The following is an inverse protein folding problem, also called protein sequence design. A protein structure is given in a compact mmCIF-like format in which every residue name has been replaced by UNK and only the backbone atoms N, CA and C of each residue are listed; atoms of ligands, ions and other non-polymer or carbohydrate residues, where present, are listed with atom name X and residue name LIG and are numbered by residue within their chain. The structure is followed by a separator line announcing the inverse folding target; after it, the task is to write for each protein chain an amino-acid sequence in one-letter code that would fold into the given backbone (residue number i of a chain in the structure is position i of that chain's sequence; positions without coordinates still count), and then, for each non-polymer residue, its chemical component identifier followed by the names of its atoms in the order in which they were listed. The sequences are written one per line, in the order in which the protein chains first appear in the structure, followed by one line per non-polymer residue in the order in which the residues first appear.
data_IF_766620234017
#
_entry.id   IF_766620234017
#
_cell.length_a   1.000
_cell.length_b   1.000
_cell.length_c   1.000
_cell.angle_alpha   90.00
_cell.angle_beta   90.00
_cell.angle_gamma   90.00
#
_symmetry.space_group_name_H-M   'P 1'
#
loop_
_entity.id
_entity.type
_entity.pdbx_description
1 polymer ?
#
# COMPACT_ATOMS: atom_id res chain seq x y z
N UNK A 1 29.62 4.78 23.84
CA UNK A 1 28.88 5.09 22.56
C UNK A 1 28.96 4.73 21.33
N UNK A 2 27.95 3.43 21.60
CA UNK A 2 28.32 2.67 19.81
C UNK A 2 27.11 3.29 18.52
N UNK A 3 27.18 4.03 17.49
CA UNK A 3 26.79 4.78 16.85
C UNK A 3 25.96 3.59 15.82
N UNK A 4 25.00 3.75 15.55
CA UNK A 4 24.24 2.92 14.72
C UNK A 4 24.67 2.92 13.81
N UNK A 5 25.65 2.01 12.98
CA UNK A 5 26.21 1.89 11.29
C UNK A 5 25.18 1.75 10.61
N UNK A 6 24.47 2.57 9.86
CA UNK A 6 22.90 2.25 9.15
C UNK A 6 24.29 1.71 7.85
N UNK A 7 24.08 0.46 7.42
CA UNK A 7 24.50 -0.23 6.51
C UNK A 7 24.39 0.44 5.01
N UNK A 8 25.93 0.30 4.19
CA UNK A 8 25.67 1.28 3.41
C UNK A 8 24.76 1.01 2.17
N UNK A 9 23.85 1.85 1.58
CA UNK A 9 23.14 1.88 0.27
C UNK A 9 23.45 1.39 -0.62
N UNK A 10 23.39 0.13 -0.89
CA UNK A 10 23.62 -0.57 -2.05
C UNK A 10 22.66 -0.37 -3.34
N UNK A 11 23.69 -0.01 -4.43
CA UNK A 11 23.49 1.07 -5.83
C UNK A 11 23.56 -0.76 -6.63
N UNK A 12 22.35 -1.07 -7.16
CA UNK A 12 22.41 -2.02 -8.52
C UNK A 12 22.85 -1.62 -9.65
N UNK A 13 23.83 -2.56 -10.44
CA UNK A 13 24.03 -2.37 -11.84
C UNK A 13 23.05 -2.30 -12.68
N UNK A 14 22.72 -1.58 -13.89
CA UNK A 14 21.83 -1.50 -14.67
C UNK A 14 21.44 -3.00 -14.92
N UNK A 15 22.40 -3.94 -15.02
CA UNK A 15 22.15 -5.26 -15.61
C UNK A 15 20.91 -6.03 -14.14
N UNK A 16 21.62 -5.73 -13.34
CA UNK A 16 20.95 -6.18 -11.96
C UNK A 16 19.58 -5.88 -11.87
N UNK A 17 19.45 -3.94 -12.32
CA UNK A 17 18.41 -3.51 -12.17
C UNK A 17 17.23 -4.22 -13.39
N UNK A 18 17.48 -4.64 -14.20
CA UNK A 18 16.88 -5.51 -15.59
C UNK A 18 16.86 -6.65 -15.23
N UNK A 19 17.41 -7.30 -14.45
CA UNK A 19 16.92 -8.52 -13.97
C UNK A 19 16.18 -8.58 -12.85
N UNK A 20 16.08 -8.03 -11.74
CA UNK A 20 15.27 -7.34 -10.91
C UNK A 20 13.71 -7.14 -11.18
N UNK A 21 13.45 -6.14 -12.20
CA UNK A 21 12.55 -5.84 -12.96
C UNK A 21 11.74 -7.13 -13.43
N UNK A 22 12.19 -7.63 -14.10
CA UNK A 22 12.08 -9.01 -14.86
C UNK A 22 11.53 -10.19 -13.86
N UNK A 23 12.37 -10.32 -12.73
CA UNK A 23 11.65 -11.08 -11.77
C UNK A 23 10.57 -10.65 -11.30
N UNK A 24 9.89 -9.40 -10.66
CA UNK A 24 9.22 -8.76 -10.80
C UNK A 24 7.94 -9.08 -11.18
N UNK A 25 8.12 -8.76 -12.48
CA UNK A 25 7.31 -9.38 -13.62
C UNK A 25 6.61 -10.62 -13.51
N UNK A 26 7.42 -11.79 -13.39
CA UNK A 26 7.32 -12.91 -13.36
C UNK A 26 6.46 -13.08 -11.91
N UNK A 27 6.58 -12.80 -10.92
CA UNK A 27 6.39 -12.23 -9.83
C UNK A 27 4.55 -12.22 -9.81
N UNK A 28 4.37 -10.89 -10.50
CA UNK A 28 3.38 -10.71 -10.54
C UNK A 28 2.33 -11.39 -11.35
N UNK A 29 2.72 -12.44 -12.57
CA UNK A 29 1.76 -13.17 -13.53
C UNK A 29 1.80 -14.33 -12.40
N UNK A 30 3.00 -14.72 -11.66
CA UNK A 30 2.22 -15.45 -10.74
C UNK A 30 1.27 -15.04 -9.82
N UNK A 31 0.76 -13.99 -9.69
CA UNK A 31 -0.78 -13.76 -8.32
C UNK A 31 0.32 -13.37 -7.18
N UNK A 32 1.23 -13.36 -7.23
CA UNK A 32 2.08 -13.10 -5.58
C UNK A 32 1.28 -11.32 -5.64
N UNK A 33 1.61 -11.70 -4.03
CA UNK A 33 0.87 -9.82 -3.77
C UNK A 33 1.76 -9.25 -3.34
N UNK A 34 1.97 -7.66 -3.56
CA UNK A 34 2.86 -6.53 -3.93
C UNK A 34 3.51 -6.24 -2.87
N UNK A 35 2.98 -7.11 -1.07
CA UNK A 35 3.64 -7.28 0.14
C UNK A 35 5.00 -8.29 0.26
N UNK A 36 4.85 -9.26 -0.69
CA UNK A 36 5.36 -10.38 -0.77
C UNK A 36 6.35 -10.38 -1.52
N UNK A 37 6.10 -10.03 -2.89
CA UNK A 37 7.27 -9.09 -3.79
C UNK A 37 8.22 -8.74 -3.19
N UNK A 38 7.63 -6.92 -2.58
CA UNK A 38 8.63 -5.94 -1.79
C UNK A 38 9.57 -6.55 -0.45
N UNK A 39 9.44 -7.65 -0.26
CA UNK A 39 9.94 -8.24 0.84
C UNK A 39 10.81 -9.79 0.45
N UNK A 40 10.40 -10.15 -0.51
CA UNK A 40 10.82 -10.86 -0.69
C UNK A 40 12.59 -10.24 -1.98
N UNK A 41 12.04 -9.38 -2.59
CA UNK A 41 13.30 -8.61 -3.33
C UNK A 41 14.13 -7.64 -2.67
N UNK A 42 13.65 -7.00 -1.37
CA UNK A 42 14.24 -6.53 -0.60
C UNK A 42 15.42 -7.20 0.33
N UNK A 43 14.70 -8.78 0.82
CA UNK A 43 16.12 -9.70 1.16
C UNK A 43 16.83 -10.17 0.15
N UNK A 44 16.37 -10.62 -1.41
CA UNK A 44 17.61 -10.96 -1.88
C UNK A 44 18.46 -10.15 -2.06
N UNK A 45 17.59 -8.75 -2.59
CA UNK A 45 18.63 -7.67 -3.49
C UNK A 45 19.56 -6.72 -2.14
N UNK A 46 19.30 -7.35 -0.78
CA UNK A 46 19.70 -6.39 0.08
C UNK A 46 19.56 -4.84 0.26
N UNK A 47 17.61 -4.83 -0.32
CA UNK A 47 17.34 -3.44 -0.46
C UNK A 47 16.52 -3.25 0.77
N UNK A 48 16.76 -1.14 0.60
CA UNK A 48 15.11 -0.91 1.04
C UNK A 48 14.15 -1.36 0.94
N UNK A 49 12.88 -1.45 1.61
CA UNK A 49 11.56 -1.59 1.16
C UNK A 49 11.16 -0.82 0.00
N UNK A 50 11.74 0.58 0.24
CA UNK A 50 11.48 2.10 -0.51
C UNK A 50 12.04 1.65 -1.79
N UNK A 51 13.11 0.99 -2.15
CA UNK A 51 13.98 0.81 -3.65
C UNK A 51 12.74 -0.14 -4.30
N UNK A 52 12.81 -1.54 -3.29
CA UNK A 52 12.13 -2.45 -3.63
C UNK A 52 10.77 -1.90 -4.62
N UNK A 53 9.72 -0.97 -3.84
CA UNK A 53 8.18 -0.43 -4.17
C UNK A 53 8.87 0.67 -5.11
N UNK A 54 9.88 1.19 -5.82
CA UNK A 54 10.00 1.76 -6.54
C UNK A 54 10.46 0.49 -8.21
N UNK A 55 11.24 -0.60 -8.04
CA UNK A 55 11.73 -1.29 -8.92
C UNK A 55 10.05 -1.83 -9.18
N UNK A 56 8.97 -2.33 -8.52
CA UNK A 56 7.62 -2.62 -8.31
C UNK A 56 6.55 -1.84 -9.33
N UNK A 57 6.70 -0.64 -9.54
CA UNK A 57 6.20 0.62 -9.87
C UNK A 57 6.97 0.28 -11.49
N UNK A 58 8.33 0.40 -11.24
CA UNK A 58 8.55 0.59 -12.90
C UNK A 58 8.12 -0.95 -13.50
N UNK A 59 8.86 -2.18 -12.78
CA UNK A 59 7.82 -3.56 -13.35
C UNK A 59 6.28 -3.50 -14.24
N UNK A 60 5.65 -2.55 -13.64
CA UNK A 60 4.22 -2.51 -13.57
C UNK A 60 4.37 -1.66 -14.84
N UNK A 61 4.74 -0.50 -14.85
CA UNK A 61 4.67 0.20 -16.11
C UNK A 61 4.93 -0.52 -17.20
N UNK A 62 6.62 -0.96 -17.14
CA UNK A 62 6.65 -2.21 -18.35
C UNK A 62 5.76 -2.95 -18.84
N UNK A 63 4.48 -3.26 -17.45
CA UNK A 63 3.96 -4.27 -18.13
C UNK A 63 2.66 -3.63 -18.39
N UNK A 64 2.65 -3.16 -18.28
CA UNK A 64 1.11 -2.01 -18.87
C UNK A 64 1.75 -1.09 -20.55
N UNK A 65 3.23 -0.92 -20.69
CA UNK A 65 3.32 -0.31 -22.36
C UNK A 65 3.55 -1.71 -22.98
N UNK A 66 3.88 -2.71 -22.78
CA UNK A 66 3.93 -3.82 -23.23
C UNK A 66 2.27 -4.36 -23.69
N UNK A 67 1.20 -4.32 -22.87
CA UNK A 67 0.18 -4.38 -23.45
C UNK A 67 -0.78 -3.10 -23.89
N UNK A 68 -0.16 -3.69 -26.02
CA UNK A 68 -0.52 -2.31 -26.52
C UNK A 68 -2.49 -2.19 -26.55
N UNK A 69 -3.25 -2.88 -25.54
CA UNK A 69 -4.53 -2.57 -25.43
C UNK A 69 -5.03 -1.09 -25.21
N UNK A 70 -6.37 -0.82 -25.89
CA UNK A 70 -6.65 0.11 -25.12
C UNK A 70 -6.89 0.88 -23.68
N UNK A 71 -6.97 1.57 -22.92
CA UNK A 71 -7.17 1.06 -21.44
C UNK A 71 -8.62 1.35 -21.49
N UNK A 72 -9.42 1.48 -22.26
CA UNK A 72 -11.12 0.88 -22.24
C UNK A 72 -11.54 -0.19 -22.46
N UNK A 73 -10.33 -1.10 -23.12
CA UNK A 73 -10.46 -2.72 -23.00
C UNK A 73 -10.25 -3.30 -21.84
N UNK A 74 -9.18 -2.78 -21.60
CA UNK A 74 -8.30 -2.81 -20.13
C UNK A 74 -9.27 -2.96 -18.72
N UNK A 75 -10.07 -1.62 -19.30
CA UNK A 75 -11.20 -1.62 -18.11
C UNK A 75 -12.20 -2.55 -18.14
N UNK A 76 -12.97 -2.74 -19.27
CA UNK A 76 -13.65 -3.87 -19.62
C UNK A 76 -13.51 -4.90 -19.11
N UNK A 77 -11.97 -5.81 -19.20
CA UNK A 77 -11.49 -7.01 -18.86
C UNK A 77 -12.03 -7.04 -17.44
N UNK A 78 -11.02 -5.99 -16.66
CA UNK A 78 -11.06 -5.91 -15.48
C UNK A 78 -12.08 -5.77 -14.59
N UNK A 79 -13.59 -5.47 -15.44
CA UNK A 79 -14.83 -5.41 -14.94
C UNK A 79 -15.27 -6.78 -14.66
N UNK A 80 -15.19 -7.32 -15.84
CA UNK A 80 -16.06 -8.72 -15.99
C UNK A 80 -15.00 -9.76 -15.17
N UNK A 81 -13.69 -9.60 -14.98
CA UNK A 81 -13.10 -10.37 -13.73
C UNK A 81 -13.61 -10.00 -12.35
N UNK A 82 -13.59 -8.66 -11.78
CA UNK A 82 -13.93 -8.51 -10.72
C UNK A 82 -15.59 -8.88 -10.63
N UNK A 83 -16.62 -8.67 -11.32
CA UNK A 83 -17.70 -9.29 -11.30
C UNK A 83 -18.22 -10.94 -11.25
N UNK A 84 -17.11 -11.41 -12.26
CA UNK A 84 -17.28 -13.29 -11.48
C UNK A 84 -16.43 -13.34 -10.47
N UNK A 85 -15.60 -12.79 -9.63
CA UNK A 85 -15.67 -12.84 -8.16
C UNK A 85 -16.63 -12.91 -7.42
N UNK A 86 -17.26 -11.55 -7.67
CA UNK A 86 -18.64 -11.68 -6.75
C UNK A 86 -19.45 -12.55 -6.48
N UNK A 87 -20.30 -13.03 -8.65
CA UNK A 87 -20.99 -14.11 -8.36
C UNK A 87 -20.60 -15.41 -7.94
N UNK A 88 -19.03 -15.47 -8.11
CA UNK A 88 -19.00 -16.83 -7.57
C UNK A 88 -19.30 -17.04 -6.16
N UNK A 89 -19.89 -18.61 -5.90
CA UNK A 89 -20.36 -19.16 -4.63
C UNK A 89 -19.33 -19.36 -3.79
N UNK A 90 -18.24 -19.97 -4.20
CA UNK A 90 -17.02 -20.30 -3.71
C UNK A 90 -15.60 -19.48 -2.90
N UNK A 91 -16.30 -17.80 -3.92
CA UNK A 91 -14.94 -16.35 -3.54
C UNK A 91 -15.14 -16.71 -1.66
N UNK A 92 -13.94 -16.08 -1.82
CA UNK A 92 -13.98 -15.57 0.19
C UNK A 92 -14.88 -14.47 0.28
N UNK A 93 -15.31 -14.11 1.20
CA UNK A 93 -16.21 -12.78 1.78
C UNK A 93 -15.45 -11.43 1.07
N UNK A 94 -13.59 -11.88 2.42
CA UNK A 94 -13.22 -11.06 1.80
C UNK A 94 -12.65 -10.65 0.44
N UNK A 95 -12.48 -11.79 -0.18
CA UNK A 95 -12.56 -11.52 -1.93
C UNK A 95 -13.45 -10.59 -2.57
N UNK A 96 -15.15 -11.02 -2.17
CA UNK A 96 -15.89 -10.50 -2.58
C UNK A 96 -16.14 -8.65 -2.69
N UNK A 97 -15.55 -8.17 -1.58
CA UNK A 97 -15.68 -7.46 -0.88
C UNK A 97 -14.49 -6.17 -1.53
N UNK A 98 -13.45 -6.76 -1.50
CA UNK A 98 -12.34 -6.58 -2.55
C UNK A 98 -12.26 -5.95 -4.21
N UNK A 99 -13.35 -6.94 -4.68
CA UNK A 99 -14.02 -7.21 -5.87
C UNK A 99 -14.93 -5.85 -6.24
N UNK A 100 -15.68 -5.80 -5.53
CA UNK A 100 -16.87 -4.70 -4.94
C UNK A 100 -16.64 -3.44 -4.92
N UNK A 101 -14.76 -3.31 -3.92
CA UNK A 101 -14.37 -2.02 -4.23
C UNK A 101 -13.53 -1.67 -5.53
N UNK A 102 -13.19 -2.84 -6.35
CA UNK A 102 -12.10 -2.36 -7.49
C UNK A 102 -13.37 -2.27 -8.38
N UNK A 103 -14.24 -2.42 -8.60
CA UNK A 103 -15.50 -2.27 -9.36
C UNK A 103 -15.71 -0.36 -9.18
N UNK A 104 -16.12 0.06 -7.83
CA UNK A 104 -16.38 1.17 -7.40
C UNK A 104 -15.24 1.71 -8.64
N UNK A 105 -13.69 1.76 -7.86
CA UNK A 105 -12.71 2.42 -8.27
C UNK A 105 -12.96 2.43 -10.29
N UNK A 106 -13.35 1.27 -10.49
CA UNK A 106 -13.34 1.52 -12.25
C UNK A 106 -14.51 2.37 -12.73
N UNK A 107 -15.33 2.68 -11.87
CA UNK A 107 -16.64 3.57 -12.03
C UNK A 107 -16.59 4.96 -11.50
N UNK A 108 -15.35 4.96 -10.65
CA UNK A 108 -15.44 6.33 -10.15
C UNK A 108 -16.57 6.30 -9.24
N UNK A 109 -16.95 5.63 -8.64
CA UNK A 109 -17.91 5.91 -7.70
C UNK A 109 -17.55 5.66 -6.25
N UNK A 110 -16.21 5.61 -6.02
CA UNK A 110 -15.68 5.34 -4.68
C UNK A 110 -16.05 6.65 -3.85
N UNK A 111 -16.33 6.18 -2.65
CA UNK A 111 -16.90 7.44 -1.78
C UNK A 111 -15.10 8.05 -1.14
N UNK A 112 -14.84 9.27 -1.60
CA UNK A 112 -13.43 10.11 -1.52
C UNK A 112 -13.68 9.39 0.51
N UNK A 113 -13.06 9.01 0.81
CA UNK A 113 -12.39 9.01 2.35
C UNK A 113 -11.87 10.09 2.89
N UNK A 114 -12.42 11.49 2.77
CA UNK A 114 -11.63 12.30 3.07
C UNK A 114 -12.07 12.71 4.79
N UNK A 115 -10.94 11.31 5.76
CA UNK A 115 -11.22 10.94 6.78
C UNK A 115 -9.84 10.72 6.98
N UNK A 116 -8.61 11.23 7.04
CA UNK A 116 -7.84 11.68 8.14
C UNK A 116 -8.50 12.86 9.09
N UNK A 117 -8.88 11.70 10.43
CA UNK A 117 -8.82 12.36 11.21
C UNK A 117 -7.26 12.26 11.66
N UNK A 118 -6.68 13.27 11.66
CA UNK A 118 -5.15 13.46 12.39
C UNK A 118 -5.89 13.22 14.12
N UNK A 119 -5.81 12.00 14.26
CA UNK A 119 -4.91 11.29 15.43
C UNK A 119 -4.74 12.81 16.61
N UNK A 120 -5.03 13.88 16.80
CA UNK A 120 -4.11 14.60 17.47
C UNK A 120 -4.21 14.20 19.00
N UNK A 121 -4.68 13.42 19.82
CA UNK A 121 -4.38 12.86 21.05
C UNK A 121 -2.95 12.02 20.87
N UNK A 122 -1.72 13.17 20.89
CA UNK A 122 -0.38 12.97 20.92
C UNK A 122 -0.30 11.94 22.57
N UNK A 123 -1.09 11.87 23.58
CA UNK A 123 -0.90 11.44 24.45
C UNK A 123 -0.99 9.64 24.82
N UNK A 124 0.18 8.89 24.98
CA UNK A 124 -0.71 7.74 25.21
C UNK A 124 -1.76 7.26 26.55
N UNK A 125 -1.97 6.34 26.54
CA UNK A 125 -2.86 5.62 27.53
C UNK A 125 -2.43 5.94 28.92
N UNK A 126 -1.55 5.35 29.18
CA UNK A 126 -0.08 5.33 30.06
C UNK A 126 0.28 6.86 30.69
N UNK A 127 0.27 7.83 29.88
CA UNK A 127 0.81 9.02 30.24
C UNK A 127 -0.64 9.88 30.33
N UNK A 128 -2.17 9.27 30.24
CA UNK A 128 -3.11 9.74 30.34
C UNK A 128 -3.75 9.02 31.97
N UNK A 129 -3.37 7.91 32.35
CA UNK A 129 -3.00 7.24 33.80
C UNK A 129 -2.57 8.22 34.80
N UNK A 130 -1.27 9.02 34.55
CA UNK A 130 -0.52 9.30 35.05
C UNK A 130 -1.13 10.71 35.58
N UNK A 131 -1.52 11.34 34.63
CA UNK A 131 -2.05 12.78 34.51
C UNK A 131 -3.11 13.10 36.06
N UNK A 132 -2.94 14.10 36.22
CA UNK A 132 -4.09 14.68 37.34
C UNK A 132 -5.52 14.98 36.91
N UNK A 133 -6.31 15.12 37.48
CA UNK A 133 -7.79 15.63 36.86
C UNK A 133 -7.64 17.06 36.28
N UNK A 134 -6.90 17.80 37.13
CA UNK A 134 -6.40 19.29 36.71
C UNK A 134 -6.18 19.05 35.24
N UNK A 135 -4.87 18.30 34.83
CA UNK A 135 -4.27 18.52 34.08
C UNK A 135 -4.72 18.01 33.33
N UNK A 136 -5.89 16.94 33.25
CA UNK A 136 -6.49 16.41 31.94
C UNK A 136 -7.67 17.56 31.59
N UNK A 137 -8.38 17.77 32.40
CA UNK A 137 -8.94 19.06 31.95
C UNK A 137 -8.81 19.84 31.62
N UNK A 138 -7.46 20.31 31.81
CA UNK A 138 -6.46 21.59 31.40
C UNK A 138 -6.21 21.04 29.79
N UNK A 139 -5.83 20.05 29.74
CA UNK A 139 -5.57 19.51 27.99
C UNK A 139 -6.50 19.30 26.99
N UNK A 140 -7.90 18.85 28.19
CA UNK A 140 -9.27 18.69 27.23
C UNK A 140 -9.46 20.29 27.34
N UNK A 141 -9.57 21.25 27.69
CA UNK A 141 -10.16 22.59 26.92
C UNK A 141 -9.26 22.94 26.29
N UNK A 142 -7.61 22.95 25.75
CA UNK A 142 -6.63 23.28 25.09
C UNK A 142 -7.23 22.60 23.75
N UNK A 143 -6.96 21.52 24.20
CA UNK A 143 -8.27 20.36 22.62
C UNK A 143 -9.05 21.45 22.23
N UNK A 144 -10.46 21.46 22.76
CA UNK A 144 -11.43 22.04 22.56
C UNK A 144 -12.06 23.35 21.86
N UNK A 145 -10.69 23.98 22.43
CA UNK A 145 -10.48 25.24 22.15
C UNK A 145 -9.59 25.51 20.44
N UNK A 146 -9.01 24.61 20.34
CA UNK A 146 -8.53 24.65 19.25
C UNK A 146 -9.11 23.61 17.89
N UNK A 147 -10.20 22.86 18.55
CA UNK A 147 -11.23 22.40 17.21
C UNK A 147 -12.51 23.33 17.18
N UNK A 148 -12.65 24.17 17.61
CA UNK A 148 -13.96 25.33 17.60
C UNK A 148 -13.26 26.18 17.24
#
# INVERSE_FOLDING_TARGET
MTEPTTPPRRYLSRDEQTVVVRLIQKMIALGRYASDIKTAIAARYNLSRRSATRYLHRARREMQEFVERKDDEHRTDSFYFYRSIIEDPESSRHERLRACERIDKLLGIELTVKYTQSRNFNKSIEEIENMTDEELNDYYNKLKKKYS
#
